data_IF_853939316491
#
_entry.id   IF_853939316491
#
_cell.length_a   1.000
_cell.length_b   1.000
_cell.length_c   1.000
_cell.angle_alpha   90.00
_cell.angle_beta   90.00
_cell.angle_gamma   90.00
#
_symmetry.space_group_name_H-M   'P 1'
#
loop_
_entity.id
_entity.type
_entity.pdbx_description
1 polymer ?
#
# COMPACT_ATOMS: atom_id res chain seq x y z
N UNK A 1 -33.07 14.40 -23.47
CA UNK A 1 -32.76 15.70 -22.92
C UNK A 1 -31.21 15.75 -22.90
N UNK A 2 -30.45 16.71 -23.75
CA UNK A 2 -28.76 16.60 -23.08
C UNK A 2 -28.86 17.61 -22.62
N UNK A 3 -27.88 17.81 -21.56
CA UNK A 3 -26.75 18.61 -21.13
C UNK A 3 -25.39 19.07 -21.52
N UNK A 4 -25.39 20.44 -21.41
CA UNK A 4 -23.71 20.84 -21.47
C UNK A 4 -22.63 20.10 -20.29
N UNK A 5 -21.92 19.64 -20.19
CA UNK A 5 -20.55 19.42 -19.87
C UNK A 5 -19.86 20.43 -19.30
N UNK A 6 -19.92 20.42 -17.74
CA UNK A 6 -19.11 21.63 -17.27
C UNK A 6 -17.54 22.07 -17.78
N UNK A 7 -17.00 20.81 -17.88
CA UNK A 7 -15.57 20.44 -18.29
C UNK A 7 -15.17 21.36 -19.55
N UNK A 8 -15.88 20.50 -20.61
CA UNK A 8 -15.89 20.57 -22.14
C UNK A 8 -16.75 21.45 -22.85
N UNK A 9 -17.49 21.77 -22.08
CA UNK A 9 -18.81 22.08 -22.78
C UNK A 9 -19.85 21.73 -24.00
N UNK A 10 -18.99 20.17 -24.36
CA UNK A 10 -19.81 19.49 -25.23
C UNK A 10 -21.52 19.46 -24.32
N UNK A 11 -22.54 19.12 -25.46
CA UNK A 11 -23.27 18.34 -25.47
C UNK A 11 -23.60 17.48 -24.99
N UNK A 12 -23.86 16.84 -23.90
CA UNK A 12 -23.95 15.03 -23.70
C UNK A 12 -25.20 14.92 -23.65
N UNK A 13 -26.19 13.47 -23.82
CA UNK A 13 -27.06 12.96 -23.42
C UNK A 13 -26.79 12.69 -22.00
N UNK A 14 -27.90 13.19 -21.14
CA UNK A 14 -28.21 13.60 -19.51
C UNK A 14 -27.70 11.80 -19.09
N UNK A 15 -28.18 10.59 -19.77
CA UNK A 15 -27.63 9.01 -19.54
C UNK A 15 -26.53 8.98 -19.59
N UNK A 16 -25.38 9.73 -20.31
CA UNK A 16 -23.62 10.00 -20.22
C UNK A 16 -22.94 10.86 -19.99
N UNK A 17 -23.64 11.92 -18.87
CA UNK A 17 -23.38 13.11 -18.89
C UNK A 17 -22.69 12.49 -17.36
N UNK A 18 -22.78 11.60 -16.59
CA UNK A 18 -22.15 11.50 -15.78
C UNK A 18 -20.72 10.64 -15.84
N UNK A 19 -20.85 9.60 -16.77
CA UNK A 19 -19.50 8.62 -17.37
C UNK A 19 -18.65 9.66 -18.46
N UNK A 20 -19.32 11.02 -18.65
CA UNK A 20 -18.03 11.85 -19.86
C UNK A 20 -17.83 12.75 -18.65
N UNK A 21 -18.31 13.69 -17.66
CA UNK A 21 -17.97 14.20 -16.34
C UNK A 21 -16.93 13.09 -15.83
N UNK A 22 -16.94 12.28 -15.33
CA UNK A 22 -15.62 11.30 -15.04
C UNK A 22 -14.76 11.15 -15.40
N UNK A 23 -15.09 11.33 -17.07
CA UNK A 23 -13.82 10.80 -17.93
C UNK A 23 -12.73 12.37 -18.12
N UNK A 24 -13.30 13.17 -18.22
CA UNK A 24 -12.30 14.54 -17.47
C UNK A 24 -11.96 14.53 -16.32
N UNK A 25 -12.27 14.47 -15.27
CA UNK A 25 -12.02 14.18 -13.76
C UNK A 25 -10.54 13.25 -13.99
N UNK A 26 -11.01 11.72 -14.57
CA UNK A 26 -9.88 10.77 -14.78
C UNK A 26 -8.78 11.11 -16.04
N UNK A 27 -8.66 12.42 -16.79
CA UNK A 27 -8.24 12.76 -17.49
C UNK A 27 -6.59 13.41 -16.39
N UNK A 28 -7.65 14.84 -15.52
CA UNK A 28 -6.57 15.10 -14.58
C UNK A 28 -5.75 14.19 -13.72
N UNK A 29 -6.53 13.10 -13.17
CA UNK A 29 -5.86 12.27 -12.23
C UNK A 29 -4.77 11.69 -12.89
N UNK A 30 -4.83 11.06 -14.25
CA UNK A 30 -4.16 10.50 -15.07
C UNK A 30 -3.13 11.31 -15.61
N UNK A 31 -3.12 12.62 -15.53
CA UNK A 31 -2.13 13.57 -15.87
C UNK A 31 -1.49 13.44 -14.29
N UNK A 32 -1.75 13.42 -13.21
CA UNK A 32 -0.87 13.71 -12.58
C UNK A 32 -0.25 12.23 -11.90
N UNK A 33 -0.61 10.94 -12.17
CA UNK A 33 -0.32 9.91 -11.88
C UNK A 33 0.89 9.74 -13.12
N UNK A 34 0.80 10.21 -14.26
CA UNK A 34 2.03 9.98 -15.43
C UNK A 34 2.52 11.35 -15.28
N UNK A 35 2.66 12.25 -14.68
CA UNK A 35 3.35 13.53 -14.43
C UNK A 35 4.28 12.90 -12.94
N UNK A 36 3.79 12.12 -11.89
CA UNK A 36 4.10 11.27 -10.98
C UNK A 36 5.22 10.86 -11.78
N UNK A 37 4.45 9.49 -12.38
CA UNK A 37 5.12 8.31 -12.99
C UNK A 37 6.75 9.25 -13.52
N UNK A 38 6.38 10.46 -14.49
CA UNK A 38 7.57 10.67 -15.95
C UNK A 38 8.79 11.60 -14.39
N UNK A 39 8.44 11.98 -13.70
CA UNK A 39 9.31 12.65 -12.78
C UNK A 39 10.21 11.35 -12.04
N UNK A 40 9.53 10.16 -12.33
CA UNK A 40 10.19 9.06 -11.23
C UNK A 40 11.46 8.58 -12.45
N UNK A 41 10.96 8.98 -13.91
CA UNK A 41 11.77 8.09 -15.27
C UNK A 41 13.12 8.68 -15.51
N UNK A 42 12.87 10.46 -14.51
CA UNK A 42 14.39 10.98 -15.11
C UNK A 42 16.05 10.37 -14.14
N UNK A 43 16.87 9.94 -14.87
CA UNK A 43 18.66 9.84 -13.68
C UNK A 43 18.74 10.97 -13.49
N UNK A 44 18.56 11.40 -12.65
CA UNK A 44 19.28 12.49 -11.80
C UNK A 44 20.80 12.68 -12.20
N UNK A 45 21.02 13.65 -12.86
CA UNK A 45 22.32 13.56 -13.03
C UNK A 45 22.93 13.87 -11.94
N UNK A 46 24.22 13.45 -11.74
CA UNK A 46 24.83 13.51 -10.46
C UNK A 46 26.22 14.80 -10.50
N UNK A 47 25.40 15.82 -9.60
CA UNK A 47 26.72 16.93 -9.17
C UNK A 47 27.95 16.36 -8.45
N UNK A 48 28.61 17.37 -9.49
CA UNK A 48 30.26 17.30 -9.23
C UNK A 48 30.50 17.07 -7.47
N UNK A 49 31.22 16.10 -7.13
CA UNK A 49 32.02 15.63 -5.78
C UNK A 49 32.38 16.83 -5.30
N UNK A 50 32.25 17.62 -3.71
CA UNK A 50 32.78 17.73 -3.21
C UNK A 50 31.87 18.37 -1.82
N UNK A 51 30.51 18.66 -1.96
CA UNK A 51 29.53 19.30 -1.00
C UNK A 51 28.89 17.93 0.24
N UNK A 52 29.09 16.60 -0.20
CA UNK A 52 28.46 15.49 0.28
C UNK A 52 28.96 15.56 1.89
N UNK A 53 30.02 16.07 2.10
CA UNK A 53 30.05 15.33 3.66
C UNK A 53 29.84 16.89 5.05
N UNK A 54 29.79 18.05 3.89
CA UNK A 54 29.04 19.39 4.89
C UNK A 54 27.48 19.34 4.56
N UNK A 55 26.80 19.05 3.86
CA UNK A 55 25.37 18.49 4.09
C UNK A 55 24.65 17.36 4.81
N UNK A 56 25.47 16.19 4.98
CA UNK A 56 25.61 15.09 5.36
C UNK A 56 25.98 15.73 7.39
N UNK A 57 26.93 16.85 7.35
CA UNK A 57 27.27 17.19 8.88
C UNK A 57 26.31 17.92 9.75
N UNK A 58 25.73 18.95 8.17
CA UNK A 58 24.58 19.60 8.82
C UNK A 58 22.65 18.93 9.38
N UNK A 59 22.83 17.99 8.54
CA UNK A 59 21.76 17.25 8.75
C UNK A 59 22.19 16.14 9.97
N UNK A 60 23.03 15.86 10.26
CA UNK A 60 23.54 15.25 11.66
C UNK A 60 23.30 16.22 13.24
N UNK A 61 23.85 17.83 12.58
CA UNK A 61 23.90 18.69 13.46
C UNK A 61 22.66 19.06 13.88
N UNK A 62 21.61 19.88 13.15
CA UNK A 62 19.86 19.63 12.79
C UNK A 62 19.36 18.75 13.57
N UNK A 63 19.73 17.48 13.56
CA UNK A 63 19.35 15.90 14.18
C UNK A 63 19.41 16.34 15.55
N UNK A 64 20.49 16.50 15.82
CA UNK A 64 21.12 16.68 17.31
C UNK A 64 20.23 17.85 18.23
N UNK A 65 20.15 18.86 17.24
CA UNK A 65 19.19 20.09 18.02
C UNK A 65 18.00 19.98 18.39
N UNK A 66 17.37 19.23 17.26
CA UNK A 66 16.39 18.92 17.11
C UNK A 66 16.15 17.93 18.31
N UNK A 67 16.77 16.72 18.64
CA UNK A 67 16.73 15.75 19.49
C UNK A 67 17.26 17.00 21.39
N UNK A 68 17.42 17.91 21.39
CA UNK A 68 17.95 19.07 22.49
C UNK A 68 16.91 19.35 23.15
N UNK A 69 16.10 20.15 21.62
CA UNK A 69 15.25 21.22 21.71
C UNK A 69 13.44 20.01 22.13
N UNK A 70 13.68 18.93 21.98
CA UNK A 70 12.54 17.95 22.85
C UNK A 70 12.89 17.78 23.88
N UNK A 71 14.13 17.73 24.46
CA UNK A 71 14.18 17.32 25.71
C UNK A 71 13.62 18.65 26.52
N UNK A 72 14.10 19.82 25.70
CA UNK A 72 13.98 20.97 26.98
C UNK A 72 12.46 21.53 26.94
N UNK A 73 11.53 20.67 26.12
CA UNK A 73 10.02 21.31 26.23
C UNK A 73 9.14 20.12 27.07
N UNK A 74 9.62 19.54 27.96
CA UNK A 74 8.43 18.88 28.89
C UNK A 74 8.02 19.74 29.82
N UNK A 75 6.50 19.21 30.43
CA UNK A 75 5.99 20.11 30.96
C UNK A 75 6.03 19.41 32.84
N UNK A 76 6.38 20.47 33.85
CA UNK A 76 6.59 20.26 34.88
C UNK A 76 5.48 19.43 35.69
N UNK A 77 6.10 18.12 36.22
CA UNK A 77 5.07 18.01 37.27
C UNK A 77 4.89 18.53 38.86
N UNK A 78 3.70 17.83 39.23
CA UNK A 78 2.85 18.72 40.43
C UNK A 78 3.73 18.13 41.51
N UNK A 79 3.58 19.70 42.66
CA UNK A 79 4.43 19.42 43.76
C UNK A 79 3.63 18.89 44.89
N UNK A 80 4.48 17.27 45.23
CA UNK A 80 3.96 17.28 46.68
C UNK A 80 4.68 17.46 47.84
N UNK A 81 4.28 18.04 48.97
CA UNK A 81 4.19 18.55 50.19
C UNK A 81 5.51 17.72 51.18
N UNK A 82 6.30 18.73 51.29
CA UNK A 82 7.70 18.33 52.44
C UNK A 82 7.14 17.77 53.75
N UNK A 83 7.77 17.34 54.41
CA UNK A 83 7.47 16.50 56.01
C UNK A 83 9.48 16.73 56.14
N UNK A 84 9.91 17.55 57.05
CA UNK A 84 11.55 17.40 57.21
C UNK A 84 11.59 16.31 58.65
N UNK A 85 13.24 16.12 58.69
CA UNK A 85 13.79 15.84 59.70
C UNK A 85 14.71 15.46 59.24
N UNK A 86 16.10 15.25 59.89
CA UNK A 86 17.42 16.50 59.78
C UNK A 86 18.69 15.76 59.81
N UNK A 87 19.71 16.50 59.48
CA UNK A 87 20.97 16.60 59.94
C UNK A 87 21.35 15.37 59.69
N UNK A 88 22.99 14.76 59.11
CA UNK A 88 24.13 14.92 59.16
C UNK A 88 25.59 15.02 58.13
N UNK A 89 26.43 15.85 57.89
CA UNK A 89 27.07 16.20 56.95
C UNK A 89 28.57 15.48 57.91
N UNK A 90 29.53 14.57 56.78
CA UNK A 90 30.46 14.14 56.83
C UNK A 90 31.35 13.98 55.63
N UNK A 91 31.69 14.76 55.03
CA UNK A 91 33.23 14.80 54.09
C UNK A 91 34.28 13.30 53.57
N UNK A 92 33.98 13.85 52.35
CA UNK A 92 35.68 13.00 52.08
C UNK A 92 35.86 12.15 50.79
N UNK A 93 36.39 12.61 49.84
CA UNK A 93 37.14 11.78 48.18
C UNK A 93 36.36 11.14 48.06
N UNK A 94 36.31 10.87 46.65
CA UNK A 94 36.24 10.31 45.15
C UNK A 94 37.38 8.95 45.37
N UNK A 95 36.62 7.81 44.63
CA UNK A 95 37.47 7.44 43.66
C UNK A 95 36.99 6.20 42.79
N UNK A 96 37.17 5.88 41.46
CA UNK A 96 36.64 5.35 40.70
C UNK A 96 37.14 3.88 40.94
N UNK A 97 36.63 2.60 40.52
CA UNK A 97 36.66 1.56 40.04
C UNK A 97 35.35 0.56 40.12
N UNK A 98 35.12 0.24 38.66
CA UNK A 98 35.45 -1.03 38.29
C UNK A 98 35.22 -2.53 39.28
N UNK A 99 34.49 -3.35 38.45
CA UNK A 99 34.37 -4.42 37.90
C UNK A 99 32.40 -5.24 38.51
N UNK A 100 32.74 -6.10 37.59
CA UNK A 100 32.75 -6.99 36.91
C UNK A 100 31.75 -7.85 35.97
N UNK A 101 31.80 -8.44 34.93
CA UNK A 101 30.96 -9.09 34.22
C UNK A 101 32.05 -10.77 34.26
N UNK A 102 31.59 -11.54 34.69
CA UNK A 102 31.63 -12.85 35.34
C UNK A 102 31.12 -13.41 33.66
N UNK A 103 32.24 -14.07 32.51
CA UNK A 103 31.66 -15.13 31.80
C UNK A 103 31.67 -16.41 32.53
N UNK A 104 30.82 -17.30 32.23
CA UNK A 104 30.60 -18.70 32.68
C UNK A 104 30.23 -19.03 30.95
N UNK A 105 31.19 -19.67 30.65
CA UNK A 105 30.97 -20.70 29.09
C UNK A 105 29.97 -21.91 29.83
N UNK A 106 29.32 -22.44 28.78
CA UNK A 106 28.12 -23.44 29.16
C UNK A 106 27.30 -24.09 27.74
N UNK A 107 27.77 -24.44 26.78
CA UNK A 107 27.35 -25.32 25.57
C UNK A 107 26.22 -24.47 25.00
N UNK A 108 26.72 -24.21 23.28
CA UNK A 108 26.12 -23.58 22.51
C UNK A 108 24.57 -24.99 21.40
N UNK A 109 23.67 -24.22 21.69
CA UNK A 109 22.83 -23.89 20.87
C UNK A 109 21.76 -23.07 20.99
N UNK A 110 21.60 -21.99 20.34
CA UNK A 110 20.51 -20.95 20.25
C UNK A 110 21.41 -19.45 20.47
N UNK A 111 21.94 -18.90 19.59
CA UNK A 111 22.33 -17.40 19.44
C UNK A 111 21.82 -16.82 18.33
N UNK A 112 21.10 -16.65 17.77
CA UNK A 112 20.25 -16.37 16.53
C UNK A 112 18.75 -15.62 16.93
N UNK A 113 17.90 -16.50 17.89
CA UNK A 113 16.63 -15.82 18.61
C UNK A 113 16.69 -14.55 19.81
N UNK A 114 17.68 -14.77 20.14
CA UNK A 114 17.95 -13.93 21.15
C UNK A 114 18.18 -12.17 20.86
N UNK A 115 19.28 -11.93 19.28
CA UNK A 115 18.76 -10.88 19.17
C UNK A 115 18.14 -10.04 17.97
N UNK A 116 17.39 -11.41 17.57
CA UNK A 116 15.65 -10.23 17.15
C UNK A 116 14.72 -10.57 17.84
N UNK A 117 14.49 -11.13 18.96
CA UNK A 117 13.55 -10.54 19.98
C UNK A 117 14.10 -9.68 20.93
N UNK A 118 15.59 -9.21 21.32
CA UNK A 118 15.75 -8.41 21.77
C UNK A 118 15.73 -6.73 20.74
N UNK A 119 15.73 -7.17 19.52
CA UNK A 119 15.18 -5.69 18.76
C UNK A 119 13.71 -5.73 18.85
N UNK A 120 12.95 -6.45 18.35
CA UNK A 120 11.45 -6.25 18.42
C UNK A 120 11.14 -5.73 19.91
N UNK A 121 11.85 -6.16 20.88
CA UNK A 121 11.52 -5.22 22.56
C UNK A 121 11.80 -4.36 22.37
N UNK A 122 13.24 -3.73 21.97
CA UNK A 122 13.91 -2.05 21.68
C UNK A 122 12.75 -1.41 20.76
N UNK A 123 12.57 -1.68 19.56
CA UNK A 123 11.83 -1.00 18.57
C UNK A 123 10.11 -1.13 19.24
N UNK A 124 9.64 -1.86 20.25
CA UNK A 124 8.02 -2.10 20.50
C UNK A 124 8.17 -0.87 21.27
N UNK A 125 9.36 -0.47 21.85
CA UNK A 125 9.03 0.66 23.24
C UNK A 125 9.84 1.85 22.31
N UNK A 126 10.31 1.83 21.43
CA UNK A 126 10.97 3.51 20.76
C UNK A 126 10.20 3.99 19.78
N UNK A 127 9.44 2.83 19.33
CA UNK A 127 8.39 3.60 18.18
C UNK A 127 7.76 4.37 17.92
N UNK A 128 7.64 5.26 16.83
CA UNK A 128 6.77 6.21 16.87
C UNK A 128 5.41 5.74 16.54
N UNK A 129 4.48 6.87 17.06
CA UNK A 129 3.14 6.58 16.81
C UNK A 129 2.79 7.60 15.34
N UNK A 130 2.56 7.35 14.26
CA UNK A 130 1.89 7.71 12.65
C UNK A 130 1.23 8.99 13.03
N UNK A 131 1.22 10.40 12.72
CA UNK A 131 0.66 11.13 12.92
C UNK A 131 -0.49 11.48 12.02
N UNK A 132 -1.95 11.70 11.82
CA UNK A 132 -2.73 11.05 11.00
C UNK A 132 -3.49 12.62 11.47
N UNK A 133 -4.45 12.72 9.91
CA UNK A 133 -5.22 13.66 10.67
C UNK A 133 -6.83 13.01 11.01
N UNK A 134 -7.02 13.10 12.12
CA UNK A 134 -7.96 12.72 13.07
C UNK A 134 -9.79 12.89 12.24
N UNK A 135 -10.71 12.39 11.53
CA UNK A 135 -12.08 12.55 11.01
C UNK A 135 -13.01 12.44 13.07
N UNK A 136 -13.82 13.32 13.35
CA UNK A 136 -14.62 13.04 14.04
C UNK A 136 -15.86 12.25 13.50
N UNK A 137 -16.23 11.20 14.36
CA UNK A 137 -17.44 10.52 13.71
C UNK A 137 -16.88 9.19 12.53
N UNK A 138 -15.48 9.54 12.04
CA UNK A 138 -14.66 8.30 11.36
C UNK A 138 -15.05 8.66 9.77
N UNK A 139 -14.15 7.98 9.19
CA UNK A 139 -14.25 8.29 8.28
C UNK A 139 -15.29 7.60 7.06
N UNK A 140 -15.19 6.20 7.64
CA UNK A 140 -16.21 5.15 7.10
C UNK A 140 -17.21 5.03 7.46
N UNK A 141 -18.20 5.99 8.60
CA UNK A 141 -19.04 6.28 8.80
C UNK A 141 -19.74 7.65 8.28
N UNK A 142 -18.99 8.57 7.46
CA UNK A 142 -19.22 9.73 6.57
C UNK A 142 -19.71 8.91 5.27
N UNK A 143 -18.29 8.51 4.96
CA UNK A 143 -18.80 7.63 3.33
C UNK A 143 -19.83 6.65 3.40
N UNK A 144 -20.18 5.52 4.32
CA UNK A 144 -21.50 4.81 4.50
C UNK A 144 -22.71 6.15 4.65
N UNK A 145 -22.87 7.34 5.40
CA UNK A 145 -24.22 8.33 5.33
C UNK A 145 -23.90 9.03 3.76
N UNK A 146 -22.72 9.12 3.20
CA UNK A 146 -23.00 9.68 1.74
C UNK A 146 -23.50 8.25 0.48
N UNK A 147 -23.02 7.18 0.66
CA UNK A 147 -23.49 6.08 0.11
C UNK A 147 -25.04 5.49 0.01
N UNK A 148 -25.49 6.23 1.85
CA UNK A 148 -26.84 5.38 1.90
C UNK A 148 -28.07 6.60 1.02
N UNK A 149 -26.90 7.69 1.21
CA UNK A 149 -28.09 8.88 0.60
C UNK A 149 -28.01 8.95 -1.18
N UNK A 150 -27.30 8.23 -1.85
CA UNK A 150 -27.23 8.17 -3.22
C UNK A 150 -28.43 7.73 -3.91
N UNK A 151 -28.69 8.41 -4.99
CA UNK A 151 -29.76 7.37 -5.79
C UNK A 151 -29.35 6.62 -6.23
N UNK A 152 -30.26 5.44 -6.58
CA UNK A 152 -30.24 3.85 -7.65
C UNK A 152 -30.56 2.93 -6.70
N UNK A 153 -30.29 1.59 -7.74
CA UNK A 153 -30.57 0.16 -7.48
C UNK A 153 -28.92 -0.10 -7.34
N UNK A 154 -28.09 0.65 -6.68
CA UNK A 154 -26.91 0.30 -6.28
C UNK A 154 -26.68 -0.74 -4.88
N UNK A 155 -25.91 -1.45 -4.93
CA UNK A 155 -25.56 -2.45 -3.78
C UNK A 155 -24.55 -1.81 -3.25
N UNK A 156 -24.39 -1.72 -2.47
CA UNK A 156 -22.63 -0.93 -1.72
C UNK A 156 -22.13 -2.47 -0.44
N UNK A 157 -20.81 -2.53 -0.60
CA UNK A 157 -20.20 -3.20 0.73
C UNK A 157 -18.95 -2.67 0.66
N UNK A 158 -18.74 -2.45 2.18
CA UNK A 158 -17.82 -1.18 2.82
C UNK A 158 -17.10 -2.14 3.41
N UNK A 159 -15.76 -1.78 3.75
CA UNK A 159 -14.71 -2.67 5.27
C UNK A 159 -15.57 -2.10 6.58
N UNK A 160 -15.04 -2.08 7.58
CA UNK A 160 -15.30 -1.81 8.75
C UNK A 160 -14.59 -0.05 9.25
N UNK A 161 -14.02 0.03 9.97
CA UNK A 161 -13.09 0.67 10.52
C UNK A 161 -11.76 1.76 9.69
N UNK A 162 -11.53 2.69 9.03
CA UNK A 162 -10.12 2.62 8.62
C UNK A 162 -9.74 4.15 8.74
N UNK A 163 -8.90 4.74 9.13
CA UNK A 163 -8.26 6.13 9.59
C UNK A 163 -7.66 6.46 7.77
N UNK A 164 -7.81 7.07 7.49
CA UNK A 164 -6.97 7.89 6.16
C UNK A 164 -5.56 8.66 6.87
N UNK A 165 -4.35 7.97 6.00
CA UNK A 165 -3.19 8.03 5.56
C UNK A 165 -2.73 9.23 4.91
N UNK A 166 -2.59 10.24 5.15
CA UNK A 166 -1.76 10.90 3.50
C UNK A 166 -0.70 11.00 3.90
N UNK A 167 -0.21 10.99 2.52
CA UNK A 167 1.19 11.70 2.26
C UNK A 167 1.43 12.95 2.50
N UNK A 168 2.59 13.39 3.57
CA UNK A 168 2.83 14.47 3.44
C UNK A 168 4.09 15.11 2.47
N UNK A 169 3.77 16.38 2.27
CA UNK A 169 4.31 17.12 0.90
C UNK A 169 6.04 17.28 2.32
N UNK A 170 6.41 17.24 2.89
CA UNK A 170 8.12 17.41 3.41
C UNK A 170 8.58 16.04 3.60
N UNK A 171 8.21 15.03 3.91
CA UNK A 171 8.43 13.96 4.47
C UNK A 171 8.25 12.65 3.47
N UNK A 172 7.22 12.70 2.50
CA UNK A 172 6.90 11.36 1.87
C UNK A 172 6.17 11.52 0.58
N UNK A 173 5.95 12.43 0.29
CA UNK A 173 5.27 12.77 -1.00
C UNK A 173 6.03 11.90 -2.03
N UNK A 174 5.36 11.61 -3.05
CA UNK A 174 6.17 11.13 -4.47
C UNK A 174 6.90 9.66 -4.13
N UNK A 175 7.08 8.93 -2.61
CA UNK A 175 7.42 7.95 -2.58
C UNK A 175 6.99 6.94 -1.58
N UNK A 176 5.59 7.82 -0.61
CA UNK A 176 5.25 7.46 0.77
C UNK A 176 3.77 6.63 0.17
N UNK A 177 3.62 6.47 -0.84
CA UNK A 177 2.12 6.00 -0.92
C UNK A 177 2.17 4.30 -0.37
N UNK A 178 3.02 3.10 -0.46
CA UNK A 178 3.30 2.20 0.40
C UNK A 178 2.61 1.45 1.60
N UNK A 179 3.65 2.97 2.23
CA UNK A 179 3.86 2.65 3.76
C UNK A 179 2.28 3.41 4.11
N UNK A 180 2.07 4.86 3.54
CA UNK A 180 0.82 4.99 4.12
C UNK A 180 -0.48 4.17 4.02
N UNK A 181 -0.39 2.96 2.66
CA UNK A 181 -1.19 2.19 2.53
C UNK A 181 -1.11 1.36 3.53
N UNK A 182 0.28 0.60 3.86
CA UNK A 182 0.57 0.15 5.40
C UNK A 182 0.18 0.36 6.73
N UNK A 183 -0.11 1.64 6.46
CA UNK A 183 -0.92 2.39 7.98
C UNK A 183 -2.25 2.46 7.96
N UNK A 184 -3.23 2.82 6.67
CA UNK A 184 -4.34 2.70 6.33
C UNK A 184 -4.56 1.41 7.02
N UNK A 185 -4.32 0.18 6.31
CA UNK A 185 -4.84 -1.31 6.49
C UNK A 185 -4.18 -1.79 7.90
N UNK A 186 -3.35 -0.77 8.57
CA UNK A 186 -3.28 -1.15 10.10
C UNK A 186 -4.30 -0.69 11.11
N UNK A 187 -4.91 -0.01 10.40
CA UNK A 187 -6.04 1.15 11.37
C UNK A 187 -6.94 0.07 11.47
N UNK A 188 -7.46 -0.55 9.80
CA UNK A 188 -8.32 -1.24 10.04
C UNK A 188 -8.17 -2.55 11.08
N UNK A 189 -7.24 -3.28 10.86
CA UNK A 189 -6.82 -4.41 11.93
C UNK A 189 -6.35 -3.77 13.61
N UNK A 190 -6.15 -3.17 13.69
CA UNK A 190 -6.15 -2.44 15.14
C UNK A 190 -7.12 -2.37 16.16
N UNK A 191 -7.71 -1.32 14.96
CA UNK A 191 -9.70 -1.47 15.63
C UNK A 191 -10.19 -2.52 15.69
N UNK A 192 -10.51 -3.12 14.86
CA UNK A 192 -11.54 -3.84 14.42
C UNK A 192 -11.26 -5.54 15.24
N UNK A 193 -9.68 -6.04 15.14
CA UNK A 193 -9.15 -7.13 15.33
C UNK A 193 -8.49 -7.52 17.09
N UNK A 194 -8.93 -7.78 17.99
CA UNK A 194 -8.13 -8.12 19.13
C UNK A 194 -6.73 -8.67 19.45
N UNK A 195 -6.80 -9.86 18.43
CA UNK A 195 -5.84 -10.74 18.50
C UNK A 195 -4.64 -10.32 17.65
N UNK A 196 -5.14 -9.40 16.60
CA UNK A 196 -4.14 -8.19 16.35
C UNK A 196 -3.47 -7.30 17.27
N UNK A 197 -4.58 -6.64 18.06
CA UNK A 197 -4.12 -5.55 18.66
C UNK A 197 -2.79 -6.18 19.93
N UNK A 198 -2.95 -7.14 20.51
CA UNK A 198 -2.19 -7.72 21.56
C UNK A 198 -0.53 -8.31 20.66
N UNK A 199 -0.43 -8.42 19.33
CA UNK A 199 0.84 -8.98 18.67
C UNK A 199 1.04 -7.85 18.02
N UNK A 200 0.69 -7.16 17.17
CA UNK A 200 1.17 -6.32 16.11
C UNK A 200 2.00 -5.19 16.55
N UNK A 201 3.45 -4.38 16.25
CA UNK A 201 4.17 -4.10 16.61
C UNK A 201 4.31 -4.19 17.65
N UNK A 202 4.50 -5.32 18.78
CA UNK A 202 5.18 -5.52 19.73
C UNK A 202 3.92 -4.81 20.70
N UNK A 203 2.72 -5.31 20.75
CA UNK A 203 1.27 -4.65 21.22
C UNK A 203 1.12 -3.33 21.64
N UNK A 204 1.39 -2.22 20.89
CA UNK A 204 1.70 -0.99 21.33
C UNK A 204 0.33 -0.17 20.89
N UNK A 205 -0.62 -1.02 20.51
CA UNK A 205 -2.32 -0.46 20.33
C UNK A 205 -2.07 0.62 19.27
N UNK A 206 -1.53 0.83 18.54
CA UNK A 206 -1.04 2.04 17.23
C UNK A 206 -0.44 1.99 15.99
N UNK A 207 -0.68 2.53 15.13
CA UNK A 207 -0.18 2.86 13.50
C UNK A 207 1.16 3.41 14.01
N UNK A 208 2.42 2.79 13.60
CA UNK A 208 3.71 3.47 13.95
C UNK A 208 4.06 4.66 12.79
N UNK A 209 5.10 5.43 13.01
CA UNK A 209 5.07 6.72 11.35
C UNK A 209 6.03 5.59 10.69
N UNK A 210 6.60 6.14 9.50
CA UNK A 210 6.92 5.57 7.97
C UNK A 210 8.95 4.80 8.35
N UNK A 211 9.31 5.78 9.85
CA UNK A 211 10.59 5.06 9.97
C UNK A 211 10.44 4.08 10.73
N UNK A 212 9.43 3.99 11.72
CA UNK A 212 9.52 2.85 12.87
C UNK A 212 8.90 1.56 11.83
N UNK A 213 8.20 1.92 10.80
CA UNK A 213 7.33 0.57 9.91
C UNK A 213 8.64 0.08 9.17
N UNK A 214 9.48 1.20 8.51
CA UNK A 214 10.84 0.61 7.81
C UNK A 214 11.43 -0.51 8.72
N UNK A 215 11.95 -0.10 9.78
CA UNK A 215 12.54 -1.00 10.92
C UNK A 215 11.98 -2.08 11.46
N UNK A 216 10.54 -2.07 11.13
CA UNK A 216 9.70 -3.37 11.51
C UNK A 216 9.78 -4.38 9.91
N UNK A 217 10.17 -3.62 8.96
CA UNK A 217 10.77 -5.04 7.72
C UNK A 217 11.88 -5.34 7.84
N UNK A 218 13.03 -3.96 8.14
CA UNK A 218 13.98 -4.83 8.36
C UNK A 218 14.36 -5.79 9.22
N UNK A 219 13.58 -5.65 10.34
CA UNK A 219 13.44 -6.96 11.28
C UNK A 219 12.39 -8.10 11.00
N UNK A 220 11.44 -8.00 10.13
CA UNK A 220 11.14 -9.02 9.19
C UNK A 220 12.24 -9.84 8.84
N UNK A 221 12.59 -9.11 7.89
CA UNK A 221 14.18 -9.15 6.72
C UNK A 221 15.17 -10.29 7.64
N UNK A 222 15.51 -9.72 8.84
CA UNK A 222 16.43 -10.56 9.48
C UNK A 222 16.11 -11.78 10.21
N UNK A 223 14.92 -11.94 10.33
CA UNK A 223 13.98 -12.81 10.96
C UNK A 223 13.65 -14.10 9.72
N UNK A 224 14.46 -13.78 8.61
CA UNK A 224 14.09 -14.62 7.55
C UNK A 224 12.87 -14.69 6.56
N UNK A 225 12.30 -13.74 6.82
CA UNK A 225 10.70 -13.38 6.02
C UNK A 225 11.37 -12.38 4.84
N UNK A 226 10.86 -13.46 3.54
CA UNK A 226 11.20 -12.54 2.22
C UNK A 226 12.39 -11.84 1.89
N UNK A 227 13.27 -13.02 1.82
CA UNK A 227 14.86 -12.94 1.73
C UNK A 227 14.98 -12.80 0.49
N UNK A 228 14.73 -13.01 -0.52
CA UNK A 228 14.18 -12.81 -2.42
C UNK A 228 14.36 -11.16 -2.01
N UNK A 229 13.45 -10.38 -1.75
CA UNK A 229 12.82 -9.19 -1.28
C UNK A 229 13.69 -8.63 -0.87
N UNK A 230 14.33 -9.20 0.40
CA UNK A 230 15.51 -8.04 1.01
C UNK A 230 16.94 -7.91 0.23
N UNK A 231 17.19 -9.12 -0.42
CA UNK A 231 18.20 -8.65 -1.36
C UNK A 231 17.88 -7.69 -1.95
N UNK A 232 17.17 -7.40 -2.73
CA UNK A 232 16.96 -6.23 -3.58
C UNK A 232 17.02 -5.18 -3.46
N UNK A 233 16.75 -4.64 -2.27
CA UNK A 233 17.30 -3.56 -1.12
C UNK A 233 18.11 -3.29 -0.56
N UNK A 234 18.86 -4.59 -0.85
CA UNK A 234 20.40 -4.97 -0.24
C UNK A 234 20.43 -4.83 1.44
N UNK A 235 19.19 -5.33 1.29
CA UNK A 235 19.02 -5.66 2.94
C UNK A 235 18.57 -4.32 3.94
N UNK A 236 18.45 -3.14 3.57
CA UNK A 236 18.90 -1.75 4.27
C UNK A 236 17.37 -0.90 3.51
N UNK A 237 16.03 -0.59 4.28
CA UNK A 237 15.56 0.28 3.78
C UNK A 237 14.84 1.52 4.96
N UNK A 238 15.73 1.56 6.30
CA UNK A 238 15.11 2.53 6.91
C UNK A 238 16.28 3.58 6.49
N UNK A 239 15.41 4.83 6.86
CA UNK A 239 16.07 6.29 6.59
C UNK A 239 16.39 6.40 4.64
N UNK A 240 15.34 5.37 4.25
CA UNK A 240 15.56 5.39 2.74
C UNK A 240 14.31 6.28 2.12
N UNK A 241 14.24 6.84 1.00
CA UNK A 241 13.33 7.20 0.46
C UNK A 241 12.63 6.20 -0.73
N UNK A 242 12.66 4.88 -0.42
CA UNK A 242 12.05 4.01 -1.21
C UNK A 242 11.07 3.48 -1.38
N UNK A 243 10.49 2.76 -2.51
CA UNK A 243 8.88 2.47 -2.99
C UNK A 243 9.36 1.38 -2.32
N UNK A 244 7.95 0.57 -2.01
CA UNK A 244 7.61 -0.88 -1.76
C UNK A 244 5.77 -1.29 -1.90
N UNK A 245 5.70 -2.42 -2.12
CA UNK A 245 4.25 -2.45 -2.33
C UNK A 245 3.81 -3.85 -1.12
N UNK A 246 2.82 -4.88 -2.79
CA UNK A 246 2.49 -5.97 -1.77
C UNK A 246 3.23 -6.83 -1.07
N UNK A 247 4.55 -6.88 -1.69
CA UNK A 247 5.23 -7.95 -0.67
C UNK A 247 5.74 -7.29 0.18
N UNK A 248 6.49 -6.23 0.56
CA UNK A 248 6.95 -5.62 1.89
C UNK A 248 5.42 -5.57 2.57
N UNK A 249 4.50 -4.92 2.40
CA UNK A 249 3.29 -5.21 2.98
C UNK A 249 3.44 -6.48 4.16
N UNK A 250 2.87 -7.35 3.13
CA UNK A 250 2.98 -8.93 3.50
C UNK A 250 3.79 -8.97 4.19
N UNK A 251 5.27 -9.55 4.04
CA UNK A 251 6.21 -9.49 4.95
C UNK A 251 6.30 -8.78 5.93
N UNK A 252 5.91 -7.32 6.44
CA UNK A 252 5.57 -6.93 7.44
C UNK A 252 4.66 -7.17 8.26
N UNK A 253 3.51 -7.57 7.69
CA UNK A 253 2.31 -8.21 8.19
C UNK A 253 2.84 -9.70 9.12
N UNK A 254 3.47 -10.22 8.10
CA UNK A 254 3.29 -11.75 8.21
C UNK A 254 4.57 -12.02 9.41
N UNK A 255 5.46 -11.26 9.49
CA UNK A 255 5.99 -10.77 10.85
C UNK A 255 5.55 -10.99 12.14
N UNK A 256 4.60 -10.45 11.99
CA UNK A 256 3.69 -10.22 13.56
C UNK A 256 2.38 -11.44 13.62
N UNK A 257 2.56 -12.92 12.60
CA UNK A 257 2.00 -13.91 12.38
C UNK A 257 0.68 -13.91 11.63
N UNK A 258 0.43 -13.01 11.16
CA UNK A 258 -0.59 -12.62 9.93
C UNK A 258 -1.09 -13.10 8.69
N UNK A 259 -1.80 -13.54 8.27
CA UNK A 259 -2.35 -14.05 7.51
C UNK A 259 -2.23 -13.63 6.36
N UNK A 260 -1.27 -12.68 5.81
CA UNK A 260 -1.33 -11.80 4.57
C UNK A 260 -1.28 -12.09 3.17
N UNK A 261 -1.97 -12.22 1.62
CA UNK A 261 -1.93 -13.15 0.85
C UNK A 261 -1.70 -11.79 -0.07
N UNK A 262 -1.61 -12.42 -1.33
CA UNK A 262 -0.94 -11.63 -2.72
C UNK A 262 -1.94 -12.04 -3.96
N UNK A 263 -2.50 -11.39 -4.60
CA UNK A 263 -3.01 -11.83 -5.45
C UNK A 263 -2.66 -10.86 -7.19
N UNK A 264 -2.45 -11.61 -8.13
CA UNK A 264 -1.64 -10.85 -8.88
C UNK A 264 -2.79 -10.67 -10.16
N UNK A 265 -3.03 -9.93 -10.75
CA UNK A 265 -4.01 -9.82 -11.97
C UNK A 265 -3.26 -9.60 -13.15
N UNK A 266 -3.49 -9.81 -14.55
CA UNK A 266 -2.46 -9.55 -15.42
C UNK A 266 -3.46 -10.06 -16.77
N UNK A 267 -3.66 -8.70 -17.91
CA UNK A 267 -4.41 -9.04 -18.91
C UNK A 267 -3.78 -9.49 -20.43
N UNK A 268 -2.61 -9.92 -19.96
CA UNK A 268 -2.24 -11.05 -21.33
C UNK A 268 -1.39 -12.49 -20.62
N UNK A 269 -2.08 -12.91 -21.75
CA UNK A 269 -0.78 -14.59 -21.13
C UNK A 269 0.07 -14.96 -22.19
N UNK A 270 0.37 -13.58 -23.04
CA UNK A 270 1.86 -13.33 -24.09
C UNK A 270 2.76 -13.30 -23.13
N UNK A 271 3.10 -13.13 -21.46
CA UNK A 271 4.19 -13.13 -20.83
C UNK A 271 4.33 -14.36 -20.43
N UNK A 272 3.56 -15.37 -20.59
CA UNK A 272 3.94 -16.87 -20.48
C UNK A 272 4.83 -17.77 -21.11
N UNK A 273 5.88 -17.87 -21.45
CA UNK A 273 6.99 -18.61 -21.58
C UNK A 273 7.60 -18.45 -22.97
N UNK A 274 9.08 -17.89 -23.05
CA UNK A 274 9.98 -18.37 -23.41
C UNK A 274 10.49 -20.04 -22.81
N UNK A 275 10.14 -20.94 -23.70
CA UNK A 275 10.39 -22.26 -23.53
C UNK A 275 9.53 -23.24 -23.30
N UNK A 276 9.55 -23.99 -23.92
CA UNK A 276 9.39 -25.61 -23.89
C UNK A 276 8.00 -26.50 -23.75
N UNK A 277 7.43 -27.17 -23.93
CA UNK A 277 6.89 -28.74 -24.50
C UNK A 277 5.64 -28.54 -23.44
N UNK A 278 4.25 -29.33 -23.92
CA UNK A 278 3.15 -29.91 -24.04
C UNK A 278 3.99 -31.17 -22.83
N UNK A 279 3.37 -30.84 -21.43
CA UNK A 279 2.65 -32.37 -20.79
C UNK A 279 3.75 -32.40 -19.46
N UNK A 280 2.82 -31.38 -18.82
CA UNK A 280 2.81 -31.77 -17.35
C UNK A 280 1.92 -31.09 -16.39
N UNK A 281 0.82 -31.34 -15.77
CA UNK A 281 0.22 -30.71 -14.64
C UNK A 281 0.71 -30.48 -13.73
N UNK A 282 0.62 -29.62 -13.00
CA UNK A 282 1.09 -29.03 -11.60
C UNK A 282 2.91 -28.35 -11.56
N UNK A 283 2.72 -27.23 -11.84
CA UNK A 283 3.78 -26.43 -10.72
C UNK A 283 3.32 -24.67 -11.45
N UNK A 284 3.20 -24.22 -10.39
CA UNK A 284 3.20 -22.64 -10.76
C UNK A 284 3.87 -21.95 -9.64
N UNK A 285 5.05 -21.58 -9.24
CA UNK A 285 5.39 -20.19 -8.07
C UNK A 285 5.74 -19.72 -8.67
N UNK A 286 5.38 -18.28 -8.72
CA UNK A 286 6.06 -17.12 -9.26
C UNK A 286 5.76 -15.77 -8.02
N UNK A 287 6.93 -15.40 -7.56
CA UNK A 287 6.95 -14.54 -6.70
C UNK A 287 8.38 -13.28 -6.65
N UNK A 288 7.97 -12.10 -6.79
CA UNK A 288 8.97 -11.41 -6.53
C UNK A 288 8.45 -10.16 -6.06
N UNK A 289 9.23 -9.33 -5.33
CA UNK A 289 8.89 -7.98 -4.78
C UNK A 289 10.76 -7.23 -4.85
N UNK A 290 11.01 -6.09 -4.98
CA UNK A 290 10.44 -5.19 -4.69
C UNK A 290 9.98 -4.57 -5.78
N UNK A 291 8.56 -3.78 -5.78
CA UNK A 291 8.18 -3.03 -6.89
C UNK A 291 7.99 -4.04 -8.25
N UNK A 292 8.57 -5.27 -8.59
CA UNK A 292 9.79 -6.16 -9.76
C UNK A 292 9.71 -5.06 -10.98
N UNK A 293 10.17 -4.35 -10.72
CA UNK A 293 10.58 -3.24 -11.99
C UNK A 293 9.64 -2.77 -12.64
N UNK A 294 8.41 -2.31 -11.90
CA UNK A 294 7.69 -1.55 -12.00
C UNK A 294 6.82 -2.00 -13.00
N UNK A 295 6.42 -3.44 -12.77
CA UNK A 295 5.64 -4.04 -13.81
C UNK A 295 5.52 -3.47 -15.81
N UNK A 296 7.03 -3.92 -16.10
CA UNK A 296 7.36 -4.15 -17.37
C UNK A 296 6.73 -3.15 -19.01
N UNK A 297 7.91 -2.43 -19.12
CA UNK A 297 7.71 -1.12 -19.59
C UNK A 297 8.48 -1.36 -21.91
N UNK A 298 7.47 -0.96 -22.73
CA UNK A 298 7.46 -0.89 -23.71
C UNK A 298 9.05 -0.80 -24.13
N UNK A 299 10.07 -0.86 -24.81
CA UNK A 299 11.20 0.03 -25.49
C UNK A 299 12.20 -1.24 -26.44
N UNK A 300 11.64 -0.98 -27.61
CA UNK A 300 12.39 -1.16 -28.90
C UNK A 300 13.24 -0.07 -28.70
N UNK A 301 13.96 0.37 -28.10
CA UNK A 301 15.49 1.28 -27.77
C UNK A 301 16.62 1.31 -28.36
N UNK A 302 16.42 2.12 -29.68
CA UNK A 302 17.49 1.86 -30.59
C UNK A 302 19.14 1.99 -30.20
N UNK A 303 19.66 1.16 -30.59
CA UNK A 303 21.31 1.86 -30.10
C UNK A 303 22.38 1.44 -31.51
N UNK A 304 22.39 2.79 -32.32
CA UNK A 304 22.89 2.94 -33.98
C UNK A 304 24.39 2.25 -33.22
N UNK A 305 25.93 1.68 -34.22
CA UNK A 305 26.27 2.03 -35.51
C UNK A 305 27.38 0.82 -35.40
N UNK A 306 27.97 0.44 -36.47
CA UNK A 306 27.67 1.01 -37.97
C UNK A 306 28.19 0.08 -38.82
N UNK A 307 28.15 0.02 -40.46
CA UNK A 307 28.84 -0.57 -41.47
C UNK A 307 28.28 -2.02 -42.26
N UNK A 308 27.99 -1.10 -43.64
CA UNK A 308 27.72 -1.89 -45.11
C UNK A 308 27.04 -2.73 -45.14
N UNK A 309 25.85 -2.81 -45.88
CA UNK A 309 26.26 -2.87 -47.94
C UNK A 309 25.77 -4.03 -48.11
N UNK A 310 23.76 -3.93 -48.87
CA UNK A 310 23.65 -4.56 -50.26
C UNK A 310 22.34 -4.42 -49.89
N UNK A 311 22.20 -3.69 -51.29
CA UNK A 311 21.04 -4.04 -52.08
C UNK A 311 19.44 -4.95 -52.43
N UNK A 312 19.00 -4.20 -52.33
CA UNK A 312 17.67 -4.57 -53.32
C UNK A 312 17.16 -6.16 -53.52
N UNK A 313 15.81 -6.06 -53.42
CA UNK A 313 15.03 -6.25 -54.50
C UNK A 313 13.55 -6.64 -54.11
N UNK A 314 12.64 -5.49 -54.52
CA UNK A 314 11.31 -5.60 -54.56
C UNK A 314 10.47 -6.89 -55.12
N UNK A 315 9.22 -7.33 -54.33
CA UNK A 315 8.45 -7.26 -55.58
C UNK A 315 6.74 -8.80 -54.75
N UNK A 316 6.04 -7.72 -54.22
CA UNK A 316 4.57 -8.15 -54.06
C UNK A 316 4.20 -9.77 -53.63
N UNK A 317 2.92 -9.85 -52.65
CA UNK A 317 2.17 -10.11 -53.14
C UNK A 317 0.94 -10.42 -51.69
N UNK A 318 0.19 -9.83 -51.85
CA UNK A 318 -1.32 -9.81 -51.23
C UNK A 318 -1.52 -10.12 -49.38
N UNK A 319 -2.50 -8.89 -49.23
CA UNK A 319 -2.98 -8.67 -48.16
C UNK A 319 -4.08 -9.91 -47.77
N UNK A 320 -3.64 -9.86 -46.04
CA UNK A 320 -4.50 -10.24 -45.48
C UNK A 320 -4.46 -10.05 -43.73
N UNK A 321 -5.24 -10.25 -43.11
CA UNK A 321 -5.53 -9.41 -41.39
C UNK A 321 -4.57 -9.09 -40.91
N UNK A 322 -4.86 -7.78 -40.90
CA UNK A 322 -4.65 -6.70 -39.76
C UNK A 322 -5.46 -6.15 -38.76
N UNK A 323 -6.67 -6.43 -39.10
CA UNK A 323 -7.93 -5.61 -38.51
C UNK A 323 -7.78 -6.58 -37.47
N UNK A 324 -7.88 -7.46 -36.96
CA UNK A 324 -8.64 -8.75 -36.28
C UNK A 324 -7.72 -8.72 -34.26
N UNK A 325 -6.13 -8.10 -34.33
CA UNK A 325 -5.53 -7.90 -32.84
C UNK A 325 -5.75 -6.43 -32.39
N UNK A 326 -6.05 -5.91 -33.00
CA UNK A 326 -7.32 -4.50 -32.15
C UNK A 326 -7.83 -4.70 -31.14
N UNK A 327 -9.24 -5.31 -31.59
CA UNK A 327 -10.21 -5.74 -31.18
C UNK A 327 -9.81 -6.68 -30.26
N UNK A 328 -9.04 -7.86 -30.46
CA UNK A 328 -8.60 -9.45 -29.24
C UNK A 328 -8.32 -8.45 -27.72
N UNK A 329 -6.67 -7.69 -28.19
CA UNK A 329 -5.88 -6.50 -26.57
C UNK A 329 -7.00 -5.98 -26.43
N UNK A 330 -7.73 -5.24 -26.89
CA UNK A 330 -9.30 -4.20 -25.76
C UNK A 330 -9.63 -5.37 -25.06
N UNK A 331 -10.26 -6.49 -26.34
CA UNK A 331 -11.46 -7.67 -25.37
C UNK A 331 -10.52 -8.26 -24.19
N UNK A 332 -9.23 -8.69 -24.28
CA UNK A 332 -8.40 -9.32 -22.88
C UNK A 332 -8.33 -7.69 -21.94
N UNK A 333 -8.15 -6.76 -22.32
CA UNK A 333 -8.13 -5.98 -21.16
C UNK A 333 -9.11 -5.81 -20.12
N UNK A 334 -10.09 -5.49 -21.29
CA UNK A 334 -12.05 -5.26 -20.66
C UNK A 334 -12.01 -6.78 -19.89
N UNK A 335 -12.29 -8.03 -20.31
CA UNK A 335 -11.87 -9.01 -18.94
C UNK A 335 -11.04 -9.41 -18.08
N UNK A 336 -10.09 -9.02 -18.14
CA UNK A 336 -9.17 -8.46 -16.99
C UNK A 336 -9.27 -7.44 -15.97
N UNK A 337 -10.24 -6.93 -15.47
CA UNK A 337 -10.77 -5.78 -15.05
C UNK A 337 -11.87 -6.25 -14.65
N UNK A 338 -12.78 -6.92 -15.45
CA UNK A 338 -13.93 -7.62 -14.84
C UNK A 338 -13.39 -9.07 -13.92
N UNK A 339 -12.33 -9.55 -14.12
CA UNK A 339 -12.33 -10.65 -13.32
C UNK A 339 -11.88 -9.80 -11.41
N UNK A 340 -11.08 -8.60 -11.93
CA UNK A 340 -10.61 -7.87 -10.60
C UNK A 340 -11.87 -7.77 -9.75
N UNK A 341 -12.67 -7.31 -10.90
CA UNK A 341 -14.54 -6.71 -10.26
C UNK A 341 -14.61 -7.95 -9.34
N UNK A 342 -15.17 -8.39 -10.42
CA UNK A 342 -15.62 -9.81 -9.55
C UNK A 342 -14.44 -10.65 -8.54
N UNK A 343 -12.89 -10.70 -8.50
CA UNK A 343 -12.71 -11.05 -7.04
C UNK A 343 -12.89 -10.24 -6.07
N UNK A 344 -13.16 -8.92 -6.14
CA UNK A 344 -13.05 -7.67 -5.42
C UNK A 344 -14.72 -8.40 -4.64
N UNK A 345 -15.57 -8.19 -5.79
CA UNK A 345 -17.00 -7.94 -5.05
C UNK A 345 -17.16 -9.41 -4.45
N UNK A 346 -16.63 -10.62 -4.50
CA UNK A 346 -16.23 -11.98 -3.87
C UNK A 346 -15.73 -11.59 -2.66
N UNK A 347 -14.79 -11.08 -3.07
CA UNK A 347 -13.82 -10.84 -1.40
C UNK A 347 -14.65 -10.13 -0.26
N UNK A 348 -15.33 -9.26 -0.58
CA UNK A 348 -15.99 -8.30 0.01
C UNK A 348 -17.41 -8.83 0.75
N UNK A 349 -18.21 -9.71 0.21
CA UNK A 349 -19.04 -10.41 -0.22
C UNK A 349 -19.24 -11.49 1.03
N UNK A 350 -19.54 -11.52 2.33
CA UNK A 350 -19.22 -11.89 3.45
C UNK A 350 -20.70 -12.90 3.36
N UNK A 351 -20.03 -14.35 3.51
CA UNK A 351 -21.78 -15.89 3.15
C UNK A 351 -22.02 -15.73 4.86
N UNK A 352 -21.57 -15.00 5.54
CA UNK A 352 -21.90 -15.04 7.32
C UNK A 352 -22.93 -14.17 7.61
N UNK A 353 -23.77 -13.07 6.58
CA UNK A 353 -24.85 -12.06 6.55
C UNK A 353 -26.09 -12.91 6.40
N UNK A 354 -26.53 -12.80 7.97
CA UNK A 354 -28.30 -13.26 7.91
C UNK A 354 -28.90 -12.81 6.77
N UNK A 355 -30.07 -13.72 6.27
CA UNK A 355 -30.54 -13.05 5.12
C UNK A 355 -31.25 -11.81 5.46
N UNK A 356 -31.51 -11.74 6.83
CA UNK A 356 -32.38 -10.25 7.33
C UNK A 356 -31.84 -9.22 6.55
N UNK A 357 -30.08 -8.66 6.88
CA UNK A 357 -29.33 -7.61 6.29
C UNK A 357 -29.36 -7.66 4.61
N UNK A 358 -29.68 -8.80 4.03
CA UNK A 358 -29.67 -8.52 2.19
C UNK A 358 -30.67 -7.78 1.67
N UNK A 359 -31.37 -6.51 2.44
CA UNK A 359 -32.40 -5.35 2.13
C UNK A 359 -31.73 -4.27 2.27
N UNK A 360 -30.55 -3.97 3.06
CA UNK A 360 -29.59 -2.88 3.02
C UNK A 360 -29.01 -2.56 2.17
N UNK A 361 -29.19 -1.20 1.77
CA UNK A 361 -28.37 -0.66 -0.03
C UNK A 361 -26.37 -1.01 0.34
N UNK A 362 -26.25 0.12 1.79
CA UNK A 362 -25.02 -0.39 2.16
C UNK A 362 -24.73 -1.37 3.27
N UNK A 363 -24.08 -2.13 2.41
CA UNK A 363 -23.35 -2.85 4.17
C UNK A 363 -21.91 -3.33 4.31
N UNK A 364 -21.99 -3.47 5.61
CA UNK A 364 -20.08 -3.17 6.32
C UNK A 364 -20.04 -4.87 6.50
N UNK A 365 -18.78 -5.07 5.70
CA UNK A 365 -17.89 -6.47 5.73
C UNK A 365 -17.46 -6.34 7.00
N UNK A 366 -16.73 -7.67 7.64
CA UNK A 366 -16.09 -8.28 8.38
C UNK A 366 -14.68 -8.25 7.70
N UNK A 367 -14.59 -8.08 6.47
CA UNK A 367 -13.06 -8.45 5.73
C UNK A 367 -12.41 -6.98 5.57
N UNK A 368 -10.94 -7.26 5.61
CA UNK A 368 -9.92 -6.32 5.89
C UNK A 368 -10.29 -4.98 4.46
N UNK A 369 -9.94 -4.17 4.57
CA UNK A 369 -9.59 -3.17 3.39
C UNK A 369 -8.40 -4.12 2.60
N UNK A 370 -8.08 -3.72 1.31
CA UNK A 370 -7.23 -4.60 0.26
C UNK A 370 -6.10 -3.02 -0.31
N UNK A 371 -4.80 -3.49 0.19
CA UNK A 371 -3.53 -3.06 -0.43
C UNK A 371 -3.71 -3.04 -1.71
N UNK A 372 -3.85 -2.44 -2.70
CA UNK A 372 -4.03 -2.02 -4.38
C UNK A 372 -3.03 -1.23 -4.68
N UNK A 373 -2.39 -2.14 -5.79
CA UNK A 373 -0.64 -1.93 -6.12
C UNK A 373 -1.10 -1.75 -7.54
N UNK A 374 -0.62 -0.89 -8.06
CA UNK A 374 -0.16 -0.93 -9.81
C UNK A 374 1.15 -0.23 -10.49
N UNK A 375 1.55 -0.20 -11.19
CA UNK A 375 2.82 0.41 -11.47
C UNK A 375 2.88 2.18 -11.61
N UNK A 376 3.73 2.43 -10.32
CA UNK A 376 3.76 4.23 -9.94
C UNK A 376 3.04 4.50 -9.19
N UNK A 377 2.20 4.11 -8.50
CA UNK A 377 1.70 4.21 -7.24
C UNK A 377 0.49 2.91 -6.71
N UNK A 378 0.22 3.49 -5.50
CA UNK A 378 -0.58 2.41 -4.60
C UNK A 378 -2.16 3.21 -3.73
N UNK A 379 -2.20 2.58 -3.61
CA UNK A 379 -4.46 2.73 -3.21
C UNK A 379 -4.63 1.63 -2.28
N UNK A 380 -5.97 2.34 -1.33
CA UNK A 380 -6.42 0.88 -0.51
C UNK A 380 -8.03 0.83 -0.72
N UNK A 381 -8.62 -0.24 -1.48
CA UNK A 381 -9.62 -0.47 -1.86
C UNK A 381 -10.38 -0.70 -0.47
N UNK A 382 -11.13 0.18 -0.02
CA UNK A 382 -12.39 -0.12 1.12
C UNK A 382 -13.94 -0.61 0.54
N UNK A 383 -14.23 -0.76 -0.26
CA UNK A 383 -15.53 -1.18 -0.71
C UNK A 383 -15.54 -1.45 -1.71
N UNK A 384 -17.21 -2.03 -2.09
CA UNK A 384 -17.26 -2.34 -4.28
C UNK A 384 -18.78 -1.73 -3.89
N UNK A 385 -19.10 -0.79 -5.15
CA UNK A 385 -20.56 -0.58 -5.12
C UNK A 385 -21.11 -1.65 -6.86
N UNK A 386 -21.99 -2.67 -6.71
CA UNK A 386 -22.12 -3.09 -7.76
C UNK A 386 -23.62 -2.07 -8.11
N UNK A 387 -24.11 -2.10 -9.30
CA UNK A 387 -25.08 -1.30 -10.02
C UNK A 387 -25.88 -2.14 -10.48
N UNK A 388 -26.70 -2.53 -10.10
CA UNK A 388 -28.06 -3.72 -10.64
C UNK A 388 -28.80 -3.08 -11.71
N UNK A 389 -29.03 -4.12 -13.08
CA UNK A 389 -30.17 -3.44 -13.78
C UNK A 389 -31.33 -3.98 -12.98
N UNK A 390 -32.62 -3.59 -14.33
CA UNK A 390 -34.12 -4.09 -13.56
C UNK A 390 -34.22 -5.79 -13.54
N UNK A 391 -33.39 -6.38 -14.14
CA UNK A 391 -33.57 -7.83 -13.57
C UNK A 391 -32.89 -8.20 -12.84
N UNK A 392 -31.93 -7.68 -11.73
CA UNK A 392 -31.02 -7.59 -10.80
C UNK A 392 -29.68 -8.45 -11.15
N UNK A 393 -29.33 -8.49 -12.41
CA UNK A 393 -28.02 -8.39 -13.27
C UNK A 393 -26.85 -7.45 -13.02
N UNK A 394 -25.95 -7.64 -12.58
CA UNK A 394 -24.56 -6.52 -12.36
C UNK A 394 -24.53 -6.06 -14.18
N UNK A 395 -24.87 -4.67 -13.78
CA UNK A 395 -24.82 -3.80 -15.11
C UNK A 395 -23.43 -3.33 -14.46
N UNK A 396 -22.72 -2.95 -13.99
CA UNK A 396 -21.17 -2.00 -13.75
C UNK A 396 -20.86 -2.15 -12.15
N UNK A 397 -19.45 -2.04 -12.11
CA UNK A 397 -18.61 -1.98 -10.71
C UNK A 397 -17.84 -1.07 -10.17
N UNK A 398 -18.04 -0.16 -9.28
CA UNK A 398 -17.37 0.68 -8.79
C UNK A 398 -16.49 0.72 -7.71
N UNK A 399 -15.12 0.60 -8.24
CA UNK A 399 -14.17 0.52 -6.32
C UNK A 399 -14.09 1.74 -5.74
N UNK A 400 -13.98 1.93 -4.41
CA UNK A 400 -14.65 2.81 -3.19
C UNK A 400 -12.86 2.35 -3.28
N UNK A 401 -12.20 3.18 -3.35
CA UNK A 401 -10.32 3.26 -3.44
C UNK A 401 -10.27 4.56 -2.30
N UNK A 402 -9.76 4.82 -1.30
CA UNK A 402 -8.50 5.47 -0.14
C UNK A 402 -7.22 6.10 -1.17
N UNK A 403 -6.60 7.07 -1.58
CA UNK A 403 -5.62 7.51 -2.20
C UNK A 403 -4.72 8.23 -0.72
N UNK A 404 -3.62 8.20 -0.78
CA UNK A 404 -2.88 8.62 -0.23
C UNK A 404 -2.49 10.32 -0.51
N UNK A 405 -2.51 10.59 -1.12
CA UNK A 405 -2.21 11.46 -2.69
C UNK A 405 -3.16 12.52 -2.06
N UNK A 406 -4.19 12.05 -1.59
CA UNK A 406 -5.61 13.27 -1.15
C UNK A 406 -5.50 13.38 0.34
N UNK A 407 -6.07 15.09 0.22
CA UNK A 407 -5.76 16.10 1.15
C UNK A 407 -6.95 15.10 1.81
N UNK A 408 -6.73 14.47 3.77
CA UNK A 408 -7.95 14.08 4.46
C UNK A 408 -8.93 15.36 4.79
N UNK A 409 -8.97 16.06 5.51
CA UNK A 409 -9.25 17.70 5.04
C UNK A 409 -10.46 17.95 3.81
N UNK A 410 -9.71 17.73 2.99
CA UNK A 410 -10.60 18.12 1.89
C UNK A 410 -11.75 17.01 1.75
N UNK A 411 -11.66 15.78 2.07
CA UNK A 411 -12.47 14.52 1.69
C UNK A 411 -13.10 14.49 2.68
N UNK A 412 -13.12 14.81 3.73
CA UNK A 412 -13.54 14.97 4.79
C UNK A 412 -14.87 16.45 4.58
N UNK A 413 -14.28 17.25 4.51
CA UNK A 413 -15.01 18.06 3.55
C UNK A 413 -15.92 17.70 2.84
N UNK A 414 -15.69 17.01 1.64
CA UNK A 414 -16.30 16.67 0.41
C UNK A 414 -17.82 15.89 0.84
N UNK A 415 -17.26 14.79 2.07
CA UNK A 415 -18.01 13.95 3.03
C UNK A 415 -19.11 14.43 3.51
N UNK A 416 -19.00 15.25 4.46
CA UNK A 416 -19.60 16.14 5.23
C UNK A 416 -20.65 17.26 4.97
N UNK A 417 -20.25 17.71 3.54
CA UNK A 417 -21.11 18.31 2.65
C UNK A 417 -21.94 17.57 1.79
N UNK A 418 -21.40 16.41 1.59
CA UNK A 418 -22.46 15.10 0.42
C UNK A 418 -22.05 16.02 -0.94
N UNK A 419 -21.00 17.09 -1.18
CA UNK A 419 -20.68 17.19 -2.61
C UNK A 419 -19.39 16.82 -3.13
N UNK A 420 -19.89 16.12 -4.45
CA UNK A 420 -17.95 16.14 -4.86
C UNK A 420 -17.05 14.93 -4.38
N UNK A 421 -17.48 14.58 -3.54
CA UNK A 421 -16.72 13.36 -2.67
C UNK A 421 -16.52 12.31 -3.39
N UNK A 422 -17.20 11.99 -4.30
CA UNK A 422 -17.11 10.53 -5.39
C UNK A 422 -16.00 10.43 -6.10
N UNK A 423 -15.14 11.62 -6.85
CA UNK A 423 -14.21 12.11 -7.32
C UNK A 423 -12.84 11.28 -5.90
N UNK A 424 -13.27 11.82 -5.17
CA UNK A 424 -12.42 11.14 -4.03
C UNK A 424 -12.30 9.77 -3.71
N UNK A 425 -13.18 9.07 -4.15
CA UNK A 425 -13.11 7.73 -3.84
C UNK A 425 -13.89 6.61 -4.62
N UNK A 426 -14.62 7.33 -5.58
CA UNK A 426 -15.54 6.31 -6.44
C UNK A 426 -14.39 5.98 -7.70
N UNK A 427 -14.39 5.09 -7.97
CA UNK A 427 -13.33 4.25 -9.13
C UNK A 427 -13.97 3.03 -10.32
N UNK A 428 -14.53 3.68 -11.34
CA UNK A 428 -15.16 3.37 -12.15
C UNK A 428 -14.01 2.34 -13.04
N UNK A 429 -14.61 0.51 -13.60
CA UNK A 429 -13.75 -0.15 -14.55
C UNK A 429 -12.51 0.39 -15.40
N UNK A 430 -13.59 1.52 -15.88
CA UNK A 430 -12.82 2.35 -17.28
C UNK A 430 -11.87 3.19 -16.59
N UNK A 431 -11.61 3.01 -15.25
CA UNK A 431 -10.69 3.98 -14.60
C UNK A 431 -8.92 3.00 -14.50
N UNK A 432 -9.48 1.90 -14.76
CA UNK A 432 -8.52 0.45 -14.49
C UNK A 432 -7.55 0.15 -15.99
N UNK A 433 -6.72 1.22 -16.03
CA UNK A 433 -6.30 1.10 -17.42
C UNK A 433 -4.47 0.31 -17.02
N UNK A 434 -4.00 0.13 -16.08
CA UNK A 434 -2.95 -0.43 -16.20
C UNK A 434 -3.05 -2.20 -16.55
N UNK A 435 -1.64 -2.41 -16.98
CA UNK A 435 -1.80 -3.82 -17.25
C UNK A 435 -1.76 -5.09 -16.54
N UNK A 436 -1.30 -4.49 -15.21
CA UNK A 436 -1.12 -5.31 -13.97
C UNK A 436 -1.58 -4.75 -12.74
N UNK A 437 -2.21 -5.27 -11.93
CA UNK A 437 -2.44 -5.16 -10.60
C UNK A 437 -2.19 -6.01 -9.91
N UNK A 438 -1.92 -5.98 -8.42
CA UNK A 438 -2.02 -6.59 -7.72
C UNK A 438 -2.42 -6.59 -6.52
N UNK A 439 -3.52 -6.96 -5.39
CA UNK A 439 -3.49 -6.84 -4.16
C UNK A 439 -2.99 -7.35 -3.12
N UNK A 440 -3.20 -7.01 -1.38
CA UNK A 440 -2.36 -7.46 -0.80
C UNK A 440 -4.00 -7.33 0.41
N UNK A 441 -4.44 -8.36 1.17
CA UNK A 441 -5.01 -8.73 2.14
C UNK A 441 -5.37 -9.68 3.40
N UNK A 442 -5.47 -9.28 4.27
CA UNK A 442 -5.14 -10.18 5.38
C UNK A 442 -6.65 -11.33 6.08
N UNK A 443 -6.25 -12.58 5.92
CA UNK A 443 -7.12 -13.48 6.57
C UNK A 443 -7.14 -13.52 8.07
N UNK A 444 -8.58 -13.85 8.74
CA UNK A 444 -8.89 -14.26 9.66
C UNK A 444 -7.89 -14.75 10.85
N UNK A 445 -7.29 -14.80 12.33
CA UNK A 445 -6.44 -15.48 12.97
C UNK A 445 -4.98 -14.79 12.75
N UNK A 446 -4.27 -15.52 13.73
CA UNK A 446 -2.81 -15.44 13.83
C UNK A 446 -2.11 -17.24 13.73
N UNK A 447 -1.31 -16.78 13.21
CA UNK A 447 -0.31 -18.19 12.75
C UNK A 447 0.73 -17.99 14.03
N UNK A 448 1.18 -19.32 14.16
CA UNK A 448 2.35 -20.02 15.04
C UNK A 448 2.95 -21.03 14.78
N UNK A 449 4.19 -21.22 15.16
CA UNK A 449 4.72 -22.03 15.28
C UNK A 449 5.17 -22.51 13.51
N UNK A 450 5.14 -23.56 13.16
CA UNK A 450 5.33 -24.05 11.94
C UNK A 450 4.51 -23.32 10.95
N UNK A 451 3.32 -22.79 11.02
CA UNK A 451 2.90 -21.82 10.38
C UNK A 451 2.93 -21.10 9.76
N UNK A 452 3.83 -20.00 11.10
CA UNK A 452 4.94 -18.86 11.04
C UNK A 452 5.76 -18.87 10.23
N UNK A 453 6.57 -20.20 10.13
CA UNK A 453 7.58 -20.90 9.15
C UNK A 453 7.19 -20.25 7.91
N UNK A 454 6.35 -21.09 7.73
CA UNK A 454 5.59 -20.88 6.17
C UNK A 454 5.15 -19.55 5.64
N UNK A 455 5.27 -18.83 6.86
CA UNK A 455 4.97 -17.48 6.01
C UNK A 455 5.67 -16.81 6.20
N UNK A 456 7.10 -17.29 5.68
CA UNK A 456 8.53 -16.54 5.76
C UNK A 456 8.73 -16.58 4.07
N UNK A 457 7.87 -17.35 2.97
CA UNK A 457 7.74 -17.80 2.10
C UNK A 457 6.74 -16.96 1.53
N UNK A 458 7.10 -15.78 0.77
CA UNK A 458 5.86 -14.99 0.02
C UNK A 458 5.33 -15.82 -1.04
N UNK A 459 3.95 -15.82 -1.80
CA UNK A 459 3.22 -16.67 -2.96
C UNK A 459 2.15 -15.59 -3.01
N UNK A 460 1.95 -15.89 -4.60
CA UNK A 460 0.84 -14.92 -5.13
C UNK A 460 -0.22 -15.94 -5.31
N UNK A 461 -1.17 -15.27 -5.73
CA UNK A 461 -2.30 -16.33 -6.43
C UNK A 461 -2.55 -15.73 -7.58
N UNK A 462 -2.30 -16.08 -9.04
CA UNK A 462 -2.27 -15.39 -10.20
C UNK A 462 -4.04 -15.49 -10.84
N UNK A 463 -4.35 -14.74 -11.12
CA UNK A 463 -5.37 -14.67 -12.20
C UNK A 463 -4.99 -13.56 -13.54
N UNK A 464 -5.58 -14.66 -14.54
CA UNK A 464 -5.42 -14.26 -15.69
C UNK A 464 -6.63 -14.09 -17.07
N UNK A 465 -6.79 -13.34 -17.78
CA UNK A 465 -7.83 -13.31 -19.00
C UNK A 465 -7.92 -13.91 -19.82
#
# INVERSE_FOLDING_TARGET
MSSSCPFCNLPIPLSELESHVNDHLVEEEFARDLELALAISLPSSPPRHTSDQLVEKELQDDFEIAQLLAWESSPPRPKEKAINSENTVQHFSGDILHDRFSASNGESTQTSATSSEEKIDTLSRLQIRGVFYRIEGGLMTLLRNCLELENGRARTVVTGHVDHFQSLKSEDSGWGCGWRNIQMLSSHLLHERHDVREVMFGGSQFVPDIPSLQRWLEIAWEAGFDIPGSRMFNNRIYGSKKWIGTTECATLLRLFGLRARIVDFTSTEAEMGMGFDRGAKRKRQHVYGPMDKFLSRNCSGTQVHPIKQASSVEMNSMNRDKHDRSNKGVLEIVNGRKILADWVCNYFHDSGLRESRMSERVTVSGKTPLYFQHNGHSRTIVGIQIQTKSDGTPEGYSLLVLDPAHSTAALEKSLRENNGWQRFVKRGLHTLRKPQYQLCYVEPGIAHGEEKEQLKTINSVLFAS
#
